data_IF_646819224646
#
_entry.id   IF_646819224646
#
_cell.length_a   1.000
_cell.length_b   1.000
_cell.length_c   1.000
_cell.angle_alpha   90.00
_cell.angle_beta   90.00
_cell.angle_gamma   90.00
#
_symmetry.space_group_name_H-M   'P 1'
#
loop_
_entity.id
_entity.type
_entity.pdbx_description
1 polymer ?
#
# COMPACT_ATOMS: atom_id res chain seq x y z
N UNK A 1 -18.38 -50.59 -52.71
CA UNK A 1 -17.35 -49.61 -51.79
C UNK A 1 -16.81 -48.16 -52.47
N UNK A 2 -17.91 -47.44 -52.29
CA UNK A 2 -18.03 -46.21 -52.37
C UNK A 2 -18.97 -45.44 -51.13
N UNK A 3 -19.19 -45.84 -50.05
CA UNK A 3 -19.77 -44.90 -48.98
C UNK A 3 -19.10 -44.69 -47.46
N UNK A 4 -17.78 -45.20 -47.48
CA UNK A 4 -17.54 -45.07 -46.15
C UNK A 4 -16.18 -43.76 -46.29
N UNK A 5 -16.24 -43.04 -47.14
CA UNK A 5 -15.53 -41.82 -47.34
C UNK A 5 -16.22 -40.70 -47.01
N UNK A 6 -17.63 -40.45 -46.84
CA UNK A 6 -18.41 -38.87 -46.25
C UNK A 6 -18.00 -38.78 -44.69
N UNK A 7 -18.32 -40.51 -43.80
CA UNK A 7 -18.78 -40.30 -42.74
C UNK A 7 -16.86 -39.51 -41.75
N UNK A 8 -16.08 -39.35 -42.55
CA UNK A 8 -15.02 -39.34 -41.51
C UNK A 8 -14.43 -37.56 -41.98
N UNK A 9 -14.97 -36.98 -42.56
CA UNK A 9 -14.70 -35.28 -43.04
C UNK A 9 -16.15 -34.68 -41.98
N UNK A 10 -17.12 -35.35 -41.78
CA UNK A 10 -18.10 -34.83 -40.41
C UNK A 10 -17.62 -34.24 -39.63
N UNK A 11 -17.06 -35.48 -39.17
CA UNK A 11 -16.46 -35.57 -37.40
C UNK A 11 -15.37 -34.20 -37.33
N UNK A 12 -14.39 -34.59 -38.28
CA UNK A 12 -13.24 -33.50 -38.46
C UNK A 12 -13.63 -32.04 -38.31
N UNK A 13 -15.15 -31.42 -38.98
CA UNK A 13 -15.46 -30.18 -38.86
C UNK A 13 -16.12 -30.04 -37.93
N UNK A 14 -16.65 -30.83 -37.18
CA UNK A 14 -17.23 -30.98 -35.49
C UNK A 14 -16.23 -30.68 -34.62
N UNK A 15 -14.71 -30.86 -34.53
CA UNK A 15 -14.02 -30.80 -33.50
C UNK A 15 -13.66 -29.84 -34.10
N UNK A 16 -13.60 -28.68 -35.21
CA UNK A 16 -12.96 -27.49 -35.52
C UNK A 16 -13.94 -26.68 -34.93
N UNK A 17 -15.32 -26.79 -35.07
CA UNK A 17 -16.31 -25.79 -34.84
C UNK A 17 -16.02 -25.76 -33.39
N UNK A 18 -16.08 -26.68 -32.25
CA UNK A 18 -15.80 -26.85 -31.14
C UNK A 18 -14.43 -26.02 -30.28
N UNK A 19 -13.46 -26.46 -31.05
CA UNK A 19 -12.14 -25.64 -30.72
C UNK A 19 -12.21 -23.75 -30.68
N UNK A 20 -13.01 -23.37 -31.75
CA UNK A 20 -13.28 -21.92 -31.75
C UNK A 20 -13.83 -21.33 -30.46
N UNK A 21 -15.39 -22.20 -30.52
CA UNK A 21 -15.88 -21.88 -29.14
C UNK A 21 -15.71 -21.83 -27.88
N UNK A 22 -14.45 -23.00 -27.33
CA UNK A 22 -13.39 -23.14 -26.32
C UNK A 22 -12.61 -21.07 -26.33
N UNK A 23 -11.68 -21.01 -27.49
CA UNK A 23 -11.17 -19.92 -27.78
C UNK A 23 -11.42 -19.25 -27.39
N UNK A 24 -12.84 -18.78 -28.06
CA UNK A 24 -13.67 -17.26 -27.99
C UNK A 24 -14.00 -17.55 -25.73
N UNK A 25 -14.49 -18.60 -25.43
CA UNK A 25 -14.42 -18.64 -24.20
C UNK A 25 -13.96 -17.90 -23.39
N UNK A 26 -12.66 -18.41 -24.22
CA UNK A 26 -11.02 -18.22 -22.98
C UNK A 26 -10.92 -16.82 -22.49
N UNK A 27 -10.99 -15.78 -24.39
CA UNK A 27 -10.52 -14.53 -24.60
C UNK A 27 -11.91 -14.00 -23.51
N UNK A 28 -12.93 -13.98 -23.82
CA UNK A 28 -13.67 -13.19 -22.86
C UNK A 28 -14.05 -13.84 -21.56
N UNK A 29 -13.45 -14.91 -21.26
CA UNK A 29 -13.33 -15.16 -19.57
C UNK A 29 -11.87 -14.12 -19.06
N UNK A 30 -11.06 -13.81 -20.29
CA UNK A 30 -9.51 -13.17 -19.92
C UNK A 30 -9.69 -11.45 -19.83
N UNK A 31 -11.03 -11.29 -20.74
CA UNK A 31 -11.55 -9.72 -20.92
C UNK A 31 -12.20 -9.64 -19.92
N UNK A 32 -12.72 -10.83 -19.29
CA UNK A 32 -13.78 -10.19 -18.16
C UNK A 32 -13.38 -10.35 -16.83
N UNK A 33 -12.35 -10.63 -16.88
CA UNK A 33 -11.28 -10.71 -15.71
C UNK A 33 -10.31 -9.24 -15.65
N UNK A 34 -9.68 -9.10 -16.67
CA UNK A 34 -9.37 -7.76 -16.96
C UNK A 34 -10.17 -6.03 -16.44
N UNK A 35 -11.06 -6.46 -16.96
CA UNK A 35 -12.26 -5.48 -16.66
C UNK A 35 -12.57 -5.95 -15.89
N UNK A 36 -12.86 -6.31 -14.64
CA UNK A 36 -13.58 -7.04 -13.29
C UNK A 36 -11.70 -6.10 -12.47
N UNK A 37 -10.99 -6.43 -12.80
CA UNK A 37 -9.83 -5.80 -11.80
C UNK A 37 -9.46 -4.47 -12.58
N UNK A 38 -9.78 -3.94 -13.49
CA UNK A 38 -9.18 -2.28 -13.94
C UNK A 38 -10.75 -1.83 -13.35
N UNK A 39 -11.32 -2.38 -12.99
CA UNK A 39 -12.60 -1.46 -12.68
C UNK A 39 -12.39 -0.66 -11.67
N UNK A 40 -13.15 1.22 -11.65
CA UNK A 40 -12.22 1.85 -10.48
C UNK A 40 -13.70 1.40 -9.48
N UNK A 41 -12.77 1.37 -8.09
CA UNK A 41 -13.52 1.29 -7.05
C UNK A 41 -13.39 2.79 -6.51
N UNK A 42 -14.92 2.99 -6.08
CA UNK A 42 -15.03 4.11 -5.27
C UNK A 42 -14.57 4.47 -4.18
N UNK A 43 -14.35 5.52 -3.61
CA UNK A 43 -13.32 5.81 -2.25
C UNK A 43 -13.77 5.32 -0.84
N UNK A 44 -15.14 5.54 -1.06
CA UNK A 44 -15.99 4.90 -0.15
C UNK A 44 -16.26 3.24 0.40
N UNK A 45 -16.42 2.66 -1.28
CA UNK A 45 -16.17 1.27 -0.71
C UNK A 45 -14.80 0.82 -0.47
N UNK A 46 -13.80 1.36 -0.82
CA UNK A 46 -12.73 0.89 -0.13
C UNK A 46 -12.17 1.56 1.17
N UNK A 47 -12.74 2.21 1.89
CA UNK A 47 -12.54 2.36 3.16
C UNK A 47 -13.42 0.77 3.95
N UNK A 48 -14.97 0.66 3.70
CA UNK A 48 -15.57 -0.22 4.41
C UNK A 48 -14.82 -1.42 3.86
N UNK A 49 -14.55 -1.65 2.92
CA UNK A 49 -13.82 -3.02 2.68
C UNK A 49 -12.66 -3.69 3.40
N UNK A 50 -11.93 -2.47 3.34
CA UNK A 50 -10.83 -2.72 4.74
C UNK A 50 -10.99 -2.85 5.70
N UNK A 51 -11.78 -1.97 6.45
CA UNK A 51 -12.51 -1.98 7.71
C UNK A 51 -12.73 -2.96 8.05
N UNK A 52 -13.59 -3.87 7.16
CA UNK A 52 -13.98 -5.37 7.69
C UNK A 52 -12.95 -6.31 7.49
N UNK A 53 -11.68 -6.23 6.24
CA UNK A 53 -10.80 -6.86 6.60
C UNK A 53 -9.47 -6.55 7.48
N UNK A 54 -9.40 -5.87 8.57
CA UNK A 54 -8.55 -5.31 8.99
C UNK A 54 -7.45 -6.22 9.06
N UNK A 55 -6.09 -6.68 9.06
CA UNK A 55 -4.93 -6.74 8.97
C UNK A 55 -4.20 -6.05 10.38
N UNK A 56 -4.32 -7.09 10.87
CA UNK A 56 -3.62 -7.06 12.55
C UNK A 56 -2.22 -6.63 12.28
N UNK A 57 -2.36 -5.08 12.12
CA UNK A 57 -0.77 -4.10 11.89
C UNK A 57 -0.32 -4.18 13.27
N UNK A 58 1.20 -4.70 12.94
CA UNK A 58 2.18 -5.14 13.89
C UNK A 58 2.87 -4.15 14.76
N UNK A 59 1.98 -3.97 16.03
CA UNK A 59 2.73 -2.93 17.05
C UNK A 59 1.44 -2.52 18.14
N UNK A 60 1.86 -2.70 19.10
CA UNK A 60 0.85 -2.42 20.54
C UNK A 60 1.84 -0.85 21.11
N UNK A 61 1.00 0.18 20.90
CA UNK A 61 0.83 1.24 21.46
C UNK A 61 1.05 1.17 22.92
N UNK A 62 2.10 1.40 23.93
CA UNK A 62 2.11 1.49 25.35
C UNK A 62 1.63 2.55 25.72
N UNK A 63 1.20 2.01 27.12
CA UNK A 63 0.55 3.58 27.95
C UNK A 63 -0.20 4.44 26.94
N UNK A 64 0.33 5.96 27.70
CA UNK A 64 -0.54 7.14 27.02
C UNK A 64 -0.21 7.54 25.38
N UNK A 65 0.43 6.89 24.90
CA UNK A 65 0.54 7.09 23.33
C UNK A 65 -0.34 6.05 22.72
N UNK A 66 -0.86 5.09 23.96
CA UNK A 66 -1.97 3.97 22.95
C UNK A 66 -3.61 5.18 22.67
N UNK A 67 -3.89 5.93 23.65
CA UNK A 67 -4.51 6.62 23.72
C UNK A 67 -4.79 7.57 22.97
N UNK A 68 -3.88 7.89 22.82
CA UNK A 68 -3.76 9.31 22.00
C UNK A 68 -3.52 8.69 20.55
N UNK A 69 -3.43 7.63 20.06
CA UNK A 69 -3.54 6.77 18.68
C UNK A 69 -5.05 6.55 18.59
N UNK A 70 -5.40 5.63 19.49
CA UNK A 70 -6.85 5.48 19.33
C UNK A 70 -8.07 6.97 19.21
N UNK A 71 -7.51 7.53 19.89
CA UNK A 71 -8.35 9.23 19.99
C UNK A 71 -8.11 9.70 18.03
N UNK A 72 -6.88 9.99 17.86
CA UNK A 72 -6.91 9.96 16.52
C UNK A 72 -7.74 9.18 15.61
N UNK A 73 -7.66 7.74 15.58
CA UNK A 73 -7.97 6.79 14.91
C UNK A 73 -9.76 6.82 15.10
N UNK A 74 -10.47 7.80 16.11
CA UNK A 74 -11.79 7.39 16.58
C UNK A 74 -12.35 8.37 15.29
N UNK A 75 -12.08 8.24 14.19
CA UNK A 75 -13.22 8.43 12.89
C UNK A 75 -13.84 7.65 12.35
N UNK A 76 -14.71 7.52 11.49
CA UNK A 76 -15.31 6.93 10.83
C UNK A 76 -15.01 7.14 9.62
N UNK A 77 -14.43 8.15 9.12
CA UNK A 77 -13.66 7.91 7.93
C UNK A 77 -12.31 7.67 7.51
N UNK A 78 -11.77 7.39 9.13
CA UNK A 78 -10.15 6.48 8.79
C UNK A 78 -10.27 5.28 8.97
N UNK A 79 -9.02 5.01 8.56
CA UNK A 79 -9.23 3.11 8.54
C UNK A 79 -7.09 3.33 8.56
N UNK A 80 -7.03 2.86 9.94
CA UNK A 80 -5.47 2.61 9.70
C UNK A 80 -5.33 1.38 9.21
N UNK A 81 -4.03 1.65 8.34
CA UNK A 81 -3.58 0.77 7.63
C UNK A 81 -1.57 0.69 7.56
N UNK A 82 -1.22 0.98 8.45
CA UNK A 82 0.08 1.23 8.49
C UNK A 82 0.84 1.95 10.22
N UNK A 83 2.23 1.67 10.31
CA UNK A 83 2.98 1.99 11.43
C UNK A 83 3.83 2.79 11.07
N UNK A 84 4.13 3.88 11.29
CA UNK A 84 5.93 4.77 12.11
C UNK A 84 6.44 3.85 13.20
N UNK A 85 7.43 3.32 13.04
CA UNK A 85 8.15 2.83 14.02
C UNK A 85 9.28 2.61 14.69
N UNK A 86 9.83 2.51 15.34
CA UNK A 86 11.95 2.37 15.74
C UNK A 86 11.66 1.33 17.09
N UNK A 87 12.68 0.09 16.38
CA UNK A 87 14.23 0.11 15.88
C UNK A 87 13.46 -0.37 14.31
N UNK A 88 13.54 -0.31 13.19
CA UNK A 88 13.63 -0.82 12.22
C UNK A 88 13.87 -1.86 11.95
N UNK A 89 13.43 -3.27 11.76
CA UNK A 89 14.26 -4.52 11.04
C UNK A 89 15.72 -4.70 10.22
N UNK A 90 15.85 -5.36 10.91
CA UNK A 90 16.65 -6.29 9.48
C UNK A 90 16.41 -6.76 8.50
N UNK A 91 16.92 -6.45 7.40
CA UNK A 91 16.38 -6.97 5.67
C UNK A 91 15.56 -8.78 5.66
N UNK A 92 16.52 -9.45 6.78
CA UNK A 92 16.26 -10.85 6.60
C UNK A 92 15.49 -11.12 8.48
N UNK A 93 15.01 -10.43 9.43
CA UNK A 93 14.47 -10.61 10.57
C UNK A 93 12.38 -10.56 10.14
N UNK A 94 11.99 -11.50 10.87
CA UNK A 94 10.99 -11.56 11.12
C UNK A 94 10.60 -10.00 12.14
N UNK A 95 9.03 -9.58 11.53
CA UNK A 95 8.47 -8.46 12.27
C UNK A 95 7.90 -9.03 13.56
N UNK A 96 9.08 -7.91 13.99
CA UNK A 96 9.12 -8.02 15.77
C UNK A 96 8.17 -6.93 16.17
N UNK A 97 6.87 -7.57 17.13
CA UNK A 97 5.69 -6.74 16.99
C UNK A 97 6.07 -6.06 18.74
N UNK A 98 7.10 -5.90 18.99
CA UNK A 98 7.09 -5.29 20.15
C UNK A 98 8.37 -4.35 19.82
N UNK A 99 7.89 -2.93 19.39
CA UNK A 99 8.59 -2.01 18.85
C UNK A 99 7.65 -0.41 19.40
N UNK A 100 8.43 0.72 19.73
CA UNK A 100 7.80 1.86 20.09
C UNK A 100 7.49 2.28 18.39
N UNK A 101 6.16 2.42 18.70
CA UNK A 101 5.33 3.12 17.74
C UNK A 101 5.52 4.43 17.91
N UNK A 102 5.90 4.75 16.63
CA UNK A 102 6.41 6.60 16.82
C UNK A 102 5.46 7.53 16.33
N UNK A 103 4.30 6.58 15.36
CA UNK A 103 3.09 6.84 14.68
C UNK A 103 2.36 6.15 13.85
N UNK A 104 1.03 6.57 13.55
CA UNK A 104 0.38 5.68 12.82
C UNK A 104 -0.25 6.72 11.25
N UNK A 105 -0.45 5.59 10.29
CA UNK A 105 -1.02 5.76 9.40
C UNK A 105 -2.14 5.32 8.58
N UNK A 106 -3.25 6.57 8.74
CA UNK A 106 -4.60 5.92 8.14
C UNK A 106 -4.70 6.53 6.38
N UNK A 107 -5.78 5.86 6.13
CA UNK A 107 -6.59 5.93 4.55
C UNK A 107 -7.72 6.80 5.40
N UNK A 108 -7.57 7.77 4.34
CA UNK A 108 -8.59 8.87 4.61
C UNK A 108 -9.54 9.12 3.47
N UNK A 109 -10.64 9.31 3.56
CA UNK A 109 -12.08 9.78 2.67
C UNK A 109 -11.34 11.10 2.39
N UNK A 110 -11.88 11.91 1.73
CA UNK A 110 -11.86 13.16 1.46
C UNK A 110 -13.76 13.09 0.94
N UNK A 111 -14.21 13.60 2.02
CA UNK A 111 -15.76 13.71 1.46
C UNK A 111 -16.42 14.60 0.53
N UNK A 112 -15.70 15.83 -0.11
CA UNK A 112 -15.74 16.62 -1.03
C UNK A 112 -15.73 16.53 -1.96
N UNK A 113 -14.23 15.56 -2.33
CA UNK A 113 -13.83 14.86 -3.49
C UNK A 113 -13.62 13.60 -3.69
N UNK A 114 -14.05 12.81 -3.19
CA UNK A 114 -14.59 11.77 -2.67
C UNK A 114 -13.40 10.65 -3.02
N UNK A 115 -12.07 11.46 -3.00
CA UNK A 115 -10.71 11.01 -2.82
C UNK A 115 -10.54 10.02 -1.93
N UNK A 116 -9.23 9.44 -2.23
CA UNK A 116 -8.63 8.45 -0.83
C UNK A 116 -7.56 9.14 -0.88
N UNK A 117 -7.21 9.64 0.77
CA UNK A 117 -5.94 9.95 1.17
C UNK A 117 -5.61 9.89 2.19
N UNK A 118 -3.82 9.32 1.58
CA UNK A 118 -2.93 8.79 3.20
C UNK A 118 -2.70 9.74 4.10
N UNK A 119 -3.05 9.53 5.10
CA UNK A 119 -2.70 10.68 6.31
C UNK A 119 -1.79 10.17 7.20
N UNK A 120 -0.68 10.50 7.44
CA UNK A 120 0.12 10.24 8.87
C UNK A 120 0.23 10.80 9.67
N UNK A 121 0.45 10.82 10.78
CA UNK A 121 1.04 11.11 12.11
C UNK A 121 2.01 10.64 13.18
N UNK A 122 3.08 11.14 12.99
CA UNK A 122 4.07 10.60 13.75
C UNK A 122 4.63 12.03 15.17
N UNK A 123 5.38 11.41 15.98
CA UNK A 123 5.97 12.18 16.75
C UNK A 123 7.26 11.52 17.39
N UNK A 124 8.62 12.18 17.24
CA UNK A 124 9.50 11.63 17.67
C UNK A 124 9.93 12.44 18.37
N UNK A 125 11.36 12.18 19.10
CA UNK A 125 12.36 12.75 19.64
C UNK A 125 13.92 12.72 18.80
N UNK A 126 14.68 13.67 17.96
CA UNK A 126 15.56 13.88 17.40
C UNK A 126 16.54 13.93 18.53
N UNK A 127 18.14 13.36 18.28
CA UNK A 127 19.14 13.25 19.60
C UNK A 127 19.78 14.41 19.22
N UNK A 128 19.76 14.64 17.67
CA UNK A 128 20.95 15.34 16.85
C UNK A 128 20.12 15.76 16.14
N UNK A 129 20.78 16.90 15.32
CA UNK A 129 20.29 17.67 13.68
C UNK A 129 20.76 16.72 13.07
N UNK A 130 19.39 16.84 11.74
CA UNK A 130 19.47 16.21 10.51
C UNK A 130 20.07 17.08 9.45
N UNK A 131 21.11 16.61 9.28
CA UNK A 131 21.86 17.90 7.85
C UNK A 131 20.84 17.21 6.80
N UNK A 132 21.15 15.53 6.38
CA UNK A 132 20.83 14.93 5.24
C UNK A 132 20.04 13.97 5.83
N UNK A 133 19.07 13.42 4.91
CA UNK A 133 18.40 12.23 5.29
C UNK A 133 18.04 11.43 4.29
N UNK A 134 18.28 9.95 4.24
CA UNK A 134 17.96 9.39 2.91
C UNK A 134 16.47 8.54 3.04
N UNK A 135 15.72 8.80 2.72
CA UNK A 135 14.45 7.55 2.20
C UNK A 135 14.59 6.07 1.51
N UNK A 136 14.71 5.35 2.01
CA UNK A 136 14.52 4.10 0.65
C UNK A 136 13.21 3.24 1.05
N UNK A 137 12.42 3.54 -0.41
CA UNK A 137 11.13 3.31 -0.65
C UNK A 137 10.80 2.07 -1.52
N UNK A 138 10.04 1.46 -1.00
CA UNK A 138 9.75 -0.14 -1.82
C UNK A 138 8.20 -0.35 -1.51
N UNK A 139 7.13 -0.34 -2.45
CA UNK A 139 6.21 -0.78 -2.84
C UNK A 139 5.81 -1.85 -3.27
N UNK A 140 4.83 -2.65 -2.96
CA UNK A 140 4.56 -3.66 -3.81
C UNK A 140 2.78 -4.17 -3.76
N UNK A 141 2.64 -4.26 -5.12
CA UNK A 141 1.26 -4.55 -5.51
C UNK A 141 1.28 -6.35 -5.55
N UNK A 142 0.27 -6.58 -5.04
CA UNK A 142 -0.27 -8.38 -5.24
C UNK A 142 1.56 -9.08 -5.26
N UNK A 143 2.10 -8.72 -4.16
CA UNK A 143 3.79 -8.90 -4.26
C UNK A 143 4.39 -8.71 -5.38
N UNK A 144 4.42 -8.31 -6.41
CA UNK A 144 5.23 -7.74 -7.33
C UNK A 144 5.61 -5.98 -6.99
N UNK A 145 7.02 -6.06 -7.03
CA UNK A 145 7.94 -4.72 -7.16
C UNK A 145 6.99 -3.73 -8.16
N UNK A 146 6.39 -2.41 -7.57
CA UNK A 146 6.21 -1.44 -8.14
C UNK A 146 6.97 -0.51 -8.33
N UNK A 147 7.36 0.20 -7.04
CA UNK A 147 8.68 0.94 -6.70
C UNK A 147 9.61 0.21 -5.76
N UNK A 148 10.97 0.49 -6.19
CA UNK A 148 12.36 0.14 -4.91
C UNK A 148 13.23 1.22 -5.41
N UNK A 149 13.22 2.57 -4.87
CA UNK A 149 14.08 3.98 -4.67
C UNK A 149 14.91 4.10 -3.49
N UNK A 150 15.94 4.90 -3.73
CA UNK A 150 16.35 5.86 -2.50
C UNK A 150 16.21 6.88 -3.13
N UNK A 151 15.82 8.09 -1.77
CA UNK A 151 15.20 9.47 -2.13
C UNK A 151 16.08 10.48 -1.43
N UNK A 152 16.10 11.58 -1.43
CA UNK A 152 16.77 12.54 -0.27
C UNK A 152 15.68 13.42 0.02
N UNK A 153 15.23 12.86 1.28
CA UNK A 153 14.29 13.66 2.06
C UNK A 153 14.55 15.25 1.94
N UNK A 154 15.79 15.84 2.58
CA UNK A 154 16.04 16.89 2.18
C UNK A 154 15.94 17.74 0.80
N UNK A 155 15.57 16.79 0.06
CA UNK A 155 15.57 17.58 -1.57
C UNK A 155 14.29 17.53 -2.07
N UNK A 156 13.40 16.95 -0.95
CA UNK A 156 12.23 16.63 -1.52
C UNK A 156 11.32 17.87 -0.83
N UNK A 157 11.19 19.40 -1.08
CA UNK A 157 10.52 19.97 -0.61
C UNK A 157 9.14 20.03 -0.72
N UNK A 158 8.55 19.52 -1.94
CA UNK A 158 7.35 19.55 -2.69
C UNK A 158 6.80 18.74 -2.30
N UNK A 159 7.08 17.39 -1.30
CA UNK A 159 6.07 16.27 -1.12
C UNK A 159 6.39 16.23 0.46
N UNK A 160 7.43 17.07 1.01
CA UNK A 160 6.96 17.18 2.56
C UNK A 160 7.45 18.46 3.05
N UNK A 161 6.38 18.65 4.13
CA UNK A 161 6.88 20.02 4.68
C UNK A 161 8.14 20.52 6.17
N UNK A 162 9.16 19.62 5.38
CA UNK A 162 10.22 19.17 6.26
C UNK A 162 11.29 20.06 5.18
N UNK A 163 12.05 21.52 6.37
CA UNK A 163 13.31 21.90 5.55
C UNK A 163 14.32 21.07 6.69
N UNK A 164 15.51 21.42 5.86
CA UNK A 164 16.68 20.72 6.77
C UNK A 164 17.39 21.99 6.38
N UNK A 165 18.44 22.28 7.86
CA UNK A 165 18.36 21.04 8.91
C UNK A 165 17.45 20.73 9.67
N UNK A 166 16.80 20.24 10.22
CA UNK A 166 15.68 19.67 10.96
C UNK A 166 16.50 19.32 12.46
N UNK A 167 16.26 20.43 13.57
CA UNK A 167 16.94 20.33 14.85
C UNK A 167 16.60 19.54 15.91
N UNK A 168 17.44 19.26 16.54
CA UNK A 168 17.51 17.72 17.76
C UNK A 168 16.31 18.39 18.30
N UNK A 169 15.61 17.25 19.17
CA UNK A 169 14.01 17.84 20.20
C UNK A 169 12.94 17.25 19.45
N UNK A 170 12.14 17.58 19.92
CA UNK A 170 10.75 16.93 19.55
C UNK A 170 10.32 17.20 17.83
N UNK A 171 10.19 16.52 17.28
CA UNK A 171 9.32 16.58 16.21
C UNK A 171 8.35 15.62 15.82
N UNK A 172 7.60 16.71 15.37
CA UNK A 172 5.76 16.47 15.31
C UNK A 172 5.54 16.46 13.81
N UNK A 173 5.41 15.32 12.75
CA UNK A 173 5.05 15.11 11.54
C UNK A 173 3.17 14.76 11.03
N UNK A 174 2.74 15.49 10.29
CA UNK A 174 1.60 15.40 9.89
C UNK A 174 1.57 16.29 8.74
N UNK A 175 0.74 14.93 7.76
CA UNK A 175 0.61 15.46 6.25
C UNK A 175 0.09 14.19 5.65
N UNK A 176 -0.91 14.47 4.42
CA UNK A 176 -1.48 13.49 3.60
C UNK A 176 -1.24 13.92 2.42
N UNK A 177 -1.56 13.00 1.72
CA UNK A 177 -1.34 13.08 0.17
C UNK A 177 -2.26 12.54 -0.26
N UNK A 178 -3.07 12.81 -1.71
CA UNK A 178 -3.76 12.20 -2.04
C UNK A 178 -3.43 11.14 -3.35
N UNK A 179 -3.78 10.05 -3.30
CA UNK A 179 -3.65 8.53 -4.25
C UNK A 179 -4.43 9.23 -5.48
N UNK A 180 -3.70 8.25 -6.19
CA UNK A 180 -4.34 8.51 -7.54
C UNK A 180 -6.07 8.22 -7.59
N UNK A 181 -6.51 8.66 -8.43
CA UNK A 181 -8.08 8.31 -8.61
C UNK A 181 -8.32 7.05 -8.96
N UNK A 182 -7.81 6.13 -9.68
CA UNK A 182 -7.82 5.25 -10.17
C UNK A 182 -6.76 3.91 -9.15
N UNK A 183 -7.31 3.32 -8.79
CA UNK A 183 -6.73 2.09 -7.58
C UNK A 183 -7.34 1.11 -8.23
N UNK A 184 -6.43 0.24 -8.50
CA UNK A 184 -6.55 -1.42 -8.93
C UNK A 184 -6.95 -2.11 -7.77
N UNK A 185 -7.71 -3.03 -8.19
CA UNK A 185 -7.87 -4.29 -6.86
C UNK A 185 -6.61 -4.83 -6.64
N UNK A 186 -6.63 -5.28 -5.78
CA UNK A 186 -4.66 -5.79 -4.96
C UNK A 186 -4.84 -5.44 -3.32
N UNK A 187 -3.17 -6.24 -3.10
CA UNK A 187 -2.87 -6.20 -1.94
C UNK A 187 -1.78 -5.28 -2.33
N UNK A 188 -1.96 -4.65 -1.40
CA UNK A 188 -1.24 -3.36 -1.52
C UNK A 188 -0.16 -3.26 0.01
N UNK A 189 1.29 -3.12 0.01
CA UNK A 189 2.00 -3.23 0.31
C UNK A 189 3.35 -2.05 0.08
N UNK A 190 3.62 -1.11 1.75
CA UNK A 190 4.67 -0.18 1.40
C UNK A 190 5.61 0.07 2.77
N UNK A 191 6.92 -0.38 2.39
CA UNK A 191 7.92 -0.08 3.37
C UNK A 191 8.82 1.17 2.90
N UNK A 192 8.78 1.94 4.51
CA UNK A 192 9.85 2.82 4.09
C UNK A 192 10.80 3.02 5.34
N UNK A 193 12.41 3.04 4.84
CA UNK A 193 12.96 3.16 5.96
C UNK A 193 13.83 4.50 5.84
N UNK A 194 13.89 5.69 6.80
CA UNK A 194 14.42 6.76 7.13
C UNK A 194 15.54 6.74 7.72
N UNK A 195 16.76 6.98 7.20
CA UNK A 195 18.44 7.24 7.68
C UNK A 195 18.81 8.43 7.58
N UNK A 196 19.80 8.78 8.75
CA UNK A 196 20.23 10.09 8.63
C UNK A 196 21.70 10.31 7.74
N UNK A 197 22.22 10.93 8.23
CA UNK A 197 23.51 11.58 7.02
C UNK A 197 24.66 10.36 7.25
N UNK A 198 24.72 9.76 8.45
CA UNK A 198 25.30 8.39 8.90
C UNK A 198 24.96 6.93 8.07
N UNK A 199 23.27 7.09 8.20
CA UNK A 199 23.30 5.73 7.52
C UNK A 199 22.39 5.21 8.79
N UNK A 200 22.36 5.63 9.96
CA UNK A 200 21.48 5.61 11.16
C UNK A 200 20.07 5.22 10.80
N UNK A 201 19.29 4.63 11.44
CA UNK A 201 17.92 4.52 11.15
C UNK A 201 17.49 5.51 12.41
N UNK A 202 16.05 6.45 11.86
CA UNK A 202 15.49 7.15 12.27
C UNK A 202 13.77 6.83 12.78
N UNK A 203 13.73 6.11 11.64
CA UNK A 203 11.95 5.26 12.08
C UNK A 203 11.92 4.82 10.27
N UNK A 204 11.04 3.78 10.53
CA UNK A 204 10.68 2.55 9.26
C UNK A 204 9.09 2.97 9.82
N UNK A 205 8.39 2.59 8.44
CA UNK A 205 7.30 2.77 8.22
C UNK A 205 6.78 1.46 7.35
N UNK A 206 5.70 1.16 7.78
CA UNK A 206 5.08 0.28 7.23
C UNK A 206 3.40 -0.33 7.19
N UNK A 207 3.30 -0.15 5.82
CA UNK A 207 1.77 0.10 5.31
C UNK A 207 1.32 -1.21 4.59
N UNK A 208 0.09 -1.78 5.12
CA UNK A 208 -0.13 -2.93 4.00
C UNK A 208 -1.98 -2.69 4.22
N UNK A 209 -2.80 -3.16 3.32
CA UNK A 209 -4.15 -3.25 3.03
C UNK A 209 -4.55 -3.43 1.66
N UNK A 210 -5.96 -4.01 1.67
CA UNK A 210 -6.42 -4.66 0.35
C UNK A 210 -7.31 -4.29 -0.29
N UNK A 211 -7.52 -3.62 -1.47
CA UNK A 211 -8.49 -3.19 -2.52
C UNK A 211 -9.30 -4.37 -3.24
#
# INVERSE_FOLDING_TARGET
>A
MSSEKSEETTEKKSWQIRKKHIIIAIIALIVFYIGYKFYPVKGTDVIRKISKNKKKVCGSAKGENQMYWKKWLNDPNKVEIGDVFRPCPSSNQEVICDREILGKIALVVDQETERLNVTYRAKTELEYDITKAGIHLKVTIDGLSAVDKQLEMCKMSNLTHISCPVRKGLLKLHDSFALPKLLMKGSYSAEARLTNQHGDDIACLNVQFDI
#
